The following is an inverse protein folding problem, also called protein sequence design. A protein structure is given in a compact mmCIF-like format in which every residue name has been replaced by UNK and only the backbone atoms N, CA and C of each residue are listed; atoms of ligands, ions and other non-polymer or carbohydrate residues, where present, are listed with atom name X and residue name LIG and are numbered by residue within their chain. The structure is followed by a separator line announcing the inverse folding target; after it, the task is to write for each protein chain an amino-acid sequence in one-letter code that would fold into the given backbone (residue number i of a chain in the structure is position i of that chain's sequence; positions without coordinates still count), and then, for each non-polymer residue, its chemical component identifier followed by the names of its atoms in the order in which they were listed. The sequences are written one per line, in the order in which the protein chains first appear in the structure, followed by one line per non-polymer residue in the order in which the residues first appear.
data_IF_177129249146
#
_entry.id   IF_177129249146
#
_cell.length_a   1.000
_cell.length_b   1.000
_cell.length_c   1.000
_cell.angle_alpha   90.00
_cell.angle_beta   90.00
_cell.angle_gamma   90.00
#
_symmetry.space_group_name_H-M   'P 1'
#
loop_
_entity.id
_entity.type
_entity.pdbx_description
1 polymer ?
#
# COMPACT_ATOMS: atom_id res chain seq x y z
N UNK A 1 -9.46 12.91 -13.64
CA UNK A 1 -10.57 11.79 -15.05
C UNK A 1 -8.94 11.55 -15.28
N UNK A 2 -8.04 10.22 -15.83
CA UNK A 2 -6.63 9.63 -16.38
C UNK A 2 -7.60 9.03 -17.13
N UNK A 3 -6.97 8.85 -17.99
CA UNK A 3 -7.01 7.78 -19.34
C UNK A 3 -5.78 6.93 -18.92
N UNK A 4 -5.66 5.61 -19.22
CA UNK A 4 -4.49 4.89 -19.06
C UNK A 4 -4.73 4.14 -20.32
N UNK A 5 -2.99 4.20 -20.82
CA UNK A 5 -3.03 3.61 -22.66
C UNK A 5 -3.80 1.68 -21.96
N UNK A 6 -4.01 1.57 -23.02
CA UNK A 6 -4.52 -0.03 -23.48
C UNK A 6 -3.41 -0.88 -22.83
N UNK A 7 -4.18 -1.92 -21.95
CA UNK A 7 -2.96 -2.97 -21.71
C UNK A 7 -2.60 -3.89 -22.96
N UNK A 8 -1.45 -4.62 -22.99
CA UNK A 8 -1.62 -5.86 -23.86
C UNK A 8 -2.48 -6.72 -24.00
N UNK A 9 -3.10 -7.35 -22.71
CA UNK A 9 -4.31 -7.87 -23.25
C UNK A 9 -5.58 -7.55 -23.51
N UNK A 10 -5.89 -6.01 -24.00
CA UNK A 10 -6.74 -5.67 -24.56
C UNK A 10 -7.54 -5.03 -24.01
N UNK A 11 -7.50 -5.40 -22.18
CA UNK A 11 -7.68 -3.98 -20.74
C UNK A 11 -7.84 -2.33 -21.54
N UNK A 12 -8.42 -1.73 -21.02
CA UNK A 12 -8.69 -0.63 -21.01
C UNK A 12 -9.50 0.25 -20.00
N UNK A 13 -8.51 1.07 -19.21
CA UNK A 13 -9.12 1.56 -17.78
C UNK A 13 -9.19 3.19 -17.96
N UNK A 14 -10.05 3.91 -17.55
CA UNK A 14 -10.01 5.41 -16.94
C UNK A 14 -10.09 5.42 -15.24
N UNK A 15 -9.24 5.84 -14.95
CA UNK A 15 -9.14 6.62 -13.41
C UNK A 15 -10.01 7.74 -12.82
N UNK A 16 -10.23 7.90 -11.86
CA UNK A 16 -11.07 9.47 -11.73
C UNK A 16 -10.17 9.69 -9.96
N UNK A 17 -9.41 10.18 -9.62
CA UNK A 17 -8.46 10.94 -8.39
C UNK A 17 -9.62 11.73 -7.95
N UNK A 18 -9.96 11.34 -7.11
CA UNK A 18 -10.28 12.76 -5.95
C UNK A 18 -10.03 13.08 -4.97
N UNK A 19 -9.41 14.30 -4.47
CA UNK A 19 -9.01 14.95 -3.49
C UNK A 19 -9.88 15.73 -2.77
N UNK A 20 -10.10 16.06 -1.04
CA UNK A 20 -10.64 16.48 -0.24
C UNK A 20 -9.92 17.54 0.33
N UNK A 21 -10.30 18.25 0.62
CA UNK A 21 -9.73 19.78 1.31
C UNK A 21 -10.19 19.29 2.67
N UNK A 22 -11.09 18.56 3.19
CA UNK A 22 -11.44 18.31 4.51
C UNK A 22 -10.55 16.72 5.04
N UNK A 23 -10.04 16.19 4.18
CA UNK A 23 -9.15 15.22 4.20
C UNK A 23 -7.93 15.13 3.36
N UNK A 24 -6.71 16.01 3.53
CA UNK A 24 -5.52 16.43 2.84
C UNK A 24 -4.52 15.06 2.98
N UNK A 25 -4.89 14.15 3.29
CA UNK A 25 -3.79 13.29 3.58
C UNK A 25 -3.89 12.14 2.86
N UNK A 26 -5.35 11.91 2.29
CA UNK A 26 -5.61 11.08 1.17
C UNK A 26 -6.57 11.29 0.25
N UNK A 27 -6.08 10.33 -0.83
CA UNK A 27 -6.54 10.29 -2.47
C UNK A 27 -7.83 9.05 -2.55
N UNK A 28 -8.61 9.66 -3.03
CA UNK A 28 -9.63 8.61 -3.38
C UNK A 28 -9.30 8.28 -5.11
N UNK A 29 -9.12 6.81 -5.13
CA UNK A 29 -9.23 5.91 -6.79
C UNK A 29 -10.45 5.12 -6.67
N UNK A 30 -10.62 5.90 -7.91
CA UNK A 30 -12.05 5.09 -7.85
C UNK A 30 -11.80 4.88 -10.11
N UNK A 31 -12.15 3.46 -10.60
CA UNK A 31 -11.35 2.86 -11.83
C UNK A 31 -12.79 2.37 -12.63
N UNK A 32 -12.86 2.64 -14.06
CA UNK A 32 -13.81 2.90 -14.61
C UNK A 32 -13.17 1.69 -15.91
N UNK A 33 -14.14 0.96 -16.73
CA UNK A 33 -13.48 0.12 -17.25
C UNK A 33 -14.28 0.88 -19.33
N UNK A 34 -13.12 0.86 -19.27
CA UNK A 34 -13.35 1.96 -20.99
C UNK A 34 -13.85 1.44 -21.49
N UNK A 35 -14.68 2.63 -22.84
CA UNK A 35 -15.76 1.58 -24.17
C UNK A 35 -14.60 0.66 -25.00
N UNK A 36 -14.72 -0.45 -25.15
CA UNK A 36 -14.53 -1.30 -25.70
C UNK A 36 -13.53 -2.26 -25.32
N UNK A 37 -13.05 -2.02 -24.10
CA UNK A 37 -11.79 -2.58 -23.19
C UNK A 37 -12.43 -4.32 -23.42
N UNK A 38 -11.67 -4.89 -22.97
CA UNK A 38 -12.01 -6.37 -22.73
C UNK A 38 -12.65 -6.62 -21.03
N UNK A 39 -13.46 -7.08 -20.49
CA UNK A 39 -13.27 -7.24 -19.07
C UNK A 39 -12.63 -7.49 -18.15
N UNK A 40 -12.65 -6.95 -17.11
CA UNK A 40 -10.98 -7.36 -16.20
C UNK A 40 -11.77 -7.86 -14.99
N UNK A 41 -10.79 -8.80 -14.29
CA UNK A 41 -10.92 -9.21 -13.56
C UNK A 41 -10.98 -8.49 -11.85
N UNK A 42 -9.91 -8.04 -11.68
CA UNK A 42 -9.49 -6.93 -10.75
C UNK A 42 -8.64 -5.72 -11.77
N UNK A 43 -8.67 -4.62 -10.85
CA UNK A 43 -7.84 -3.11 -11.46
C UNK A 43 -7.10 -2.87 -10.09
N UNK A 44 -6.19 -3.23 -10.07
CA UNK A 44 -5.13 -3.20 -8.71
C UNK A 44 -4.08 -2.09 -8.99
N UNK A 45 -4.44 -0.57 -8.22
CA UNK A 45 -4.01 0.39 -7.91
C UNK A 45 -3.11 0.15 -6.55
N UNK A 46 -1.73 0.76 -6.89
CA UNK A 46 -0.81 -0.33 -5.69
C UNK A 46 -0.21 1.58 -4.85
N UNK A 47 0.18 0.84 -4.08
CA UNK A 47 1.56 2.28 -3.31
C UNK A 47 2.55 1.34 -3.80
N UNK A 48 3.40 1.64 -4.38
CA UNK A 48 5.14 0.82 -4.63
C UNK A 48 5.86 1.58 -3.86
N UNK A 49 7.25 1.46 -3.82
CA UNK A 49 8.36 2.15 -2.95
C UNK A 49 7.97 2.01 -1.08
N UNK A 50 7.25 1.17 -1.06
CA UNK A 50 6.60 0.84 1.07
C UNK A 50 8.24 0.96 1.81
N UNK A 51 9.27 0.11 0.70
CA UNK A 51 10.73 0.38 1.25
C UNK A 51 10.97 1.80 1.61
N UNK A 52 10.83 2.50 0.64
CA UNK A 52 11.51 4.12 0.48
C UNK A 52 11.08 4.38 2.03
N UNK A 53 9.39 3.99 2.30
CA UNK A 53 8.38 4.25 3.31
C UNK A 53 9.06 3.58 4.42
N UNK A 54 10.25 2.59 4.33
CA UNK A 54 10.11 1.53 5.76
C UNK A 54 9.74 1.31 6.26
N UNK A 55 8.31 0.74 5.61
CA UNK A 55 7.27 -0.39 6.04
C UNK A 55 7.40 -1.54 6.64
N UNK A 56 7.15 -1.57 7.76
CA UNK A 56 7.84 -3.21 7.89
C UNK A 56 6.63 -3.82 8.80
N UNK A 57 5.31 -2.85 9.51
CA UNK A 57 4.76 -3.86 10.56
C UNK A 57 3.30 -3.49 9.54
N UNK A 58 2.55 -4.12 9.45
CA UNK A 58 1.03 -4.36 9.13
C UNK A 58 0.24 -4.49 10.67
N UNK A 59 -1.00 -3.92 10.55
CA UNK A 59 -2.05 -3.52 11.94
C UNK A 59 -2.57 -4.60 11.24
N UNK A 60 -3.49 -5.82 11.76
CA UNK A 60 -4.62 -6.59 11.53
C UNK A 60 -5.36 -6.39 12.38
N UNK A 61 -5.90 -6.80 12.26
CA UNK A 61 -7.76 -6.81 13.29
C UNK A 61 -7.27 -6.93 14.46
N UNK A 62 -6.43 -8.50 14.89
CA UNK A 62 -6.19 -8.95 16.01
C UNK A 62 -4.95 -9.07 16.11
N UNK A 63 -4.07 -8.53 15.08
CA UNK A 63 -2.43 -9.25 15.38
C UNK A 63 -1.80 -7.67 14.87
N UNK A 64 -1.14 -7.76 15.23
CA UNK A 64 0.80 -6.66 14.35
C UNK A 64 1.43 -7.63 14.16
N UNK A 65 1.86 -7.44 12.77
CA UNK A 65 2.60 -8.65 12.24
C UNK A 65 4.17 -7.67 11.36
N UNK A 66 4.86 -8.36 11.50
CA UNK A 66 6.31 -7.76 10.87
C UNK A 66 6.45 -8.27 9.46
N UNK A 67 6.75 -7.65 8.69
CA UNK A 67 7.76 -8.28 7.38
C UNK A 67 8.61 -9.08 7.37
N UNK A 68 9.56 -9.10 8.88
CA UNK A 68 10.08 -10.60 8.73
C UNK A 68 9.67 -11.82 9.25
N UNK A 69 8.46 -11.51 9.51
CA UNK A 69 8.05 -12.56 10.08
C UNK A 69 7.13 -13.47 8.38
N UNK A 70 7.18 -13.13 7.69
CA UNK A 70 7.07 -13.76 5.89
C UNK A 70 8.10 -14.37 5.64
N UNK A 71 8.80 -13.42 5.72
CA UNK A 71 10.60 -13.61 4.95
C UNK A 71 11.55 -13.17 5.67
N UNK A 72 11.68 -14.74 6.73
CA UNK A 72 12.80 -14.29 7.69
C UNK A 72 14.53 -15.06 6.67
N UNK A 73 14.11 -15.44 5.66
CA UNK A 73 15.14 -16.27 4.97
C UNK A 73 15.63 -15.34 3.77
N UNK A 74 14.27 -14.65 3.44
CA UNK A 74 14.93 -13.97 1.78
C UNK A 74 16.16 -12.96 1.53
N UNK A 75 16.20 -13.08 -0.25
CA UNK A 75 17.45 -12.26 0.07
C UNK A 75 17.75 -11.48 -1.85
N UNK A 76 18.39 -11.00 -1.71
CA UNK A 76 18.14 -10.68 -3.14
C UNK A 76 17.80 -9.32 -3.67
N UNK A 77 17.60 -9.06 -4.99
CA UNK A 77 16.46 -8.00 -5.46
C UNK A 77 15.70 -7.80 -5.83
N UNK A 78 14.71 -9.78 -6.13
CA UNK A 78 13.47 -9.76 -6.06
C UNK A 78 12.63 -9.37 -5.66
N UNK A 79 11.04 -9.50 -5.52
CA UNK A 79 10.40 -9.27 -4.64
C UNK A 79 10.09 -10.60 -4.21
N UNK A 80 10.06 -10.68 -2.81
CA UNK A 80 9.44 -11.64 -1.87
C UNK A 80 7.78 -12.24 -2.40
N UNK A 81 7.71 -13.16 -2.19
CA UNK A 81 6.32 -13.99 -2.28
C UNK A 81 4.89 -12.95 -1.77
N UNK A 82 3.92 -12.56 -2.89
CA UNK A 82 2.86 -11.97 -2.21
C UNK A 82 2.56 -12.93 -0.80
N UNK A 83 1.87 -12.07 0.52
CA UNK A 83 0.51 -12.33 1.25
C UNK A 83 -0.31 -11.47 1.38
N UNK A 84 -1.39 -11.87 1.40
CA UNK A 84 -2.60 -11.75 1.27
C UNK A 84 -3.55 -12.05 2.56
N UNK A 85 -4.49 -11.17 2.88
CA UNK A 85 -5.47 -11.04 4.12
C UNK A 85 -6.84 -10.49 3.71
N UNK A 86 -7.77 -11.85 3.93
CA UNK A 86 -9.23 -11.48 3.61
C UNK A 86 -9.53 -10.57 4.33
N UNK A 87 -10.67 -9.98 4.03
CA UNK A 87 -11.39 -8.89 4.46
C UNK A 87 -12.13 -9.19 5.99
N UNK A 88 -11.80 -10.27 6.62
CA UNK A 88 -12.32 -11.09 8.25
C UNK A 88 -10.61 -10.49 9.02
N UNK A 89 -9.48 -10.22 8.11
CA UNK A 89 -8.38 -10.05 9.03
C UNK A 89 -7.93 -8.44 9.00
N UNK A 90 -8.70 -7.92 7.98
CA UNK A 90 -8.97 -6.69 8.05
C UNK A 90 -9.23 -5.80 9.04
N UNK A 91 -8.83 -4.45 9.28
CA UNK A 91 -9.53 -3.30 10.56
C UNK A 91 -11.18 -2.80 10.11
N UNK A 92 -12.14 -3.08 10.52
CA UNK A 92 -13.28 -3.01 10.45
C UNK A 92 -13.42 -1.76 11.62
N UNK A 93 -13.98 -0.14 10.54
CA UNK A 93 -14.40 0.81 11.60
C UNK A 93 -16.02 0.71 11.78
N UNK A 94 -15.81 1.46 12.82
CA UNK A 94 -17.56 1.78 13.25
C UNK A 94 -19.02 1.51 12.03
N UNK A 95 -17.76 2.39 10.98
CA UNK A 95 -18.93 2.91 9.89
C UNK A 95 -19.10 1.58 8.55
N UNK A 96 -17.98 -0.09 9.19
CA UNK A 96 -17.84 -0.89 8.72
C UNK A 96 -16.85 -0.77 7.38
N UNK A 97 -16.55 0.65 7.48
CA UNK A 97 -15.22 0.32 6.87
C UNK A 97 -14.34 -0.36 6.84
N UNK A 98 -13.40 -1.11 5.70
CA UNK A 98 -12.47 -1.94 5.42
C UNK A 98 -11.18 -0.84 5.68
N UNK A 99 -9.80 -1.27 6.06
CA UNK A 99 -8.80 -0.53 6.12
C UNK A 99 -7.90 -1.95 6.53
N UNK A 100 -6.92 -1.82 5.74
CA UNK A 100 -5.53 -2.06 5.32
C UNK A 100 -4.27 -0.83 6.33
N UNK A 101 -3.44 -1.39 6.77
CA UNK A 101 -2.54 -0.46 7.81
C UNK A 101 -1.22 -1.02 8.01
N UNK A 102 -0.48 -0.34 7.13
CA UNK A 102 0.92 -0.22 6.95
C UNK A 102 2.20 0.40 7.58
N UNK A 103 2.73 0.36 8.56
CA UNK A 103 4.02 1.33 9.16
C UNK A 103 5.37 0.98 9.40
N UNK A 104 5.91 2.47 9.31
CA UNK A 104 7.51 2.30 10.00
C UNK A 104 7.54 1.26 11.59
N UNK A 105 8.66 0.51 11.41
CA UNK A 105 8.88 0.00 12.98
C UNK A 105 10.00 1.03 13.52
N UNK A 106 10.70 1.71 12.87
CA UNK A 106 11.73 2.83 13.19
C UNK A 106 11.16 4.08 13.80
N UNK A 107 11.48 4.26 14.97
CA UNK A 107 10.79 5.66 15.75
C UNK A 107 11.91 6.92 14.82
N UNK A 108 13.24 6.63 14.28
CA UNK A 108 14.20 7.65 13.44
C UNK A 108 14.73 7.08 12.07
N UNK A 109 13.93 6.72 11.11
CA UNK A 109 14.10 5.98 10.22
C UNK A 109 15.11 7.01 9.38
N UNK A 110 15.19 8.38 9.50
CA UNK A 110 16.66 9.20 9.14
C UNK A 110 17.65 9.20 9.04
N UNK A 111 17.66 8.76 10.38
CA UNK A 111 19.21 8.38 11.13
C UNK A 111 19.72 6.90 10.83
N UNK A 112 18.87 6.03 9.67
CA UNK A 112 19.71 4.83 9.42
C UNK A 112 21.00 4.71 8.57
N UNK A 113 21.52 3.88 8.90
CA UNK A 113 22.79 3.37 8.93
C UNK A 113 22.98 2.80 7.28
N UNK A 114 23.02 3.66 6.06
CA UNK A 114 23.09 3.42 4.74
C UNK A 114 24.56 2.57 4.26
N UNK A 115 24.27 2.01 3.39
CA UNK A 115 25.57 1.11 2.93
C UNK A 115 26.39 2.19 1.72
N UNK A 116 27.63 2.03 1.63
CA UNK A 116 28.07 2.85 0.64
C UNK A 116 27.42 2.76 -0.66
N UNK A 117 27.28 4.19 -1.08
CA UNK A 117 27.02 4.46 -2.51
C UNK A 117 25.39 4.12 -2.35
N UNK A 118 24.76 4.33 -1.67
CA UNK A 118 23.36 4.14 -1.50
C UNK A 118 22.61 5.40 -2.41
N UNK A 119 21.84 5.40 -3.41
CA UNK A 119 21.60 6.36 -4.10
C UNK A 119 20.75 7.41 -3.14
N UNK A 120 21.36 8.71 -3.19
CA UNK A 120 20.65 9.69 -2.80
C UNK A 120 18.55 9.56 -2.67
N UNK A 121 18.55 9.10 -3.26
CA UNK A 121 16.95 9.23 -2.96
C UNK A 121 16.41 8.00 -2.98
N UNK A 122 17.10 7.17 -2.62
CA UNK A 122 16.87 5.81 -1.44
C UNK A 122 16.75 6.54 -0.31
N UNK A 123 17.54 7.53 0.59
CA UNK A 123 17.72 7.76 1.60
C UNK A 123 16.70 8.32 2.18
N UNK A 124 16.15 7.91 3.76
CA UNK A 124 14.84 8.11 3.56
C UNK A 124 14.58 10.03 4.17
N UNK A 125 14.01 10.46 4.16
CA UNK A 125 13.98 12.13 4.30
C UNK A 125 12.41 12.28 4.39
N UNK A 126 12.26 13.26 5.13
CA UNK A 126 10.65 13.63 6.06
C UNK A 126 10.45 13.17 7.65
N UNK A 127 8.98 13.15 7.38
CA UNK A 127 8.26 12.47 8.39
C UNK A 127 7.80 10.96 8.71
N UNK A 128 7.73 10.21 9.73
CA UNK A 128 7.50 9.09 9.80
C UNK A 128 5.94 9.20 9.65
N UNK A 129 5.44 8.44 8.55
CA UNK A 129 4.15 8.51 8.28
C UNK A 129 3.55 6.74 8.28
N UNK A 130 2.48 6.59 8.85
CA UNK A 130 1.53 5.37 8.17
C UNK A 130 0.79 5.39 7.08
N UNK A 131 0.52 4.47 6.18
CA UNK A 131 0.26 4.38 5.25
C UNK A 131 -1.31 3.39 5.19
N UNK A 132 -2.35 3.71 4.81
CA UNK A 132 -3.32 3.19 4.76
C UNK A 132 -3.91 2.98 3.28
N UNK A 133 -4.82 1.76 2.80
CA UNK A 133 -5.74 2.01 2.22
C UNK A 133 -7.89 1.62 3.30
N UNK A 134 -8.47 1.81 2.48
CA UNK A 134 -9.64 2.44 3.13
C UNK A 134 -10.34 2.27 2.03
N UNK A 135 -11.19 0.89 2.52
CA UNK A 135 -12.69 0.97 0.88
C UNK A 135 -13.93 1.16 2.04
N UNK A 136 -14.94 2.11 1.75
CA UNK A 136 -16.58 2.50 2.18
C UNK A 136 -17.29 1.96 2.00
N UNK A 137 -17.12 0.47 1.02
CA UNK A 137 -17.95 -0.61 0.35
C UNK A 137 -17.26 -1.86 -0.18
N UNK A 138 -16.97 -2.58 1.00
CA UNK A 138 -15.86 -3.67 0.84
C UNK A 138 -16.60 -4.71 -0.07
N UNK A 139 -15.87 -5.34 -0.99
CA UNK A 139 -16.39 -6.49 -1.50
C UNK A 139 -15.64 -7.54 -0.53
N UNK A 140 -17.09 -8.78 -0.45
CA UNK A 140 -16.39 -10.22 0.73
C UNK A 140 -15.60 -10.84 -0.01
N UNK A 141 -15.11 -10.22 -1.04
CA UNK A 141 -13.83 -11.04 -1.46
C UNK A 141 -12.20 -9.67 -1.38
N UNK A 142 -12.80 -8.86 -0.80
CA UNK A 142 -11.61 -7.44 -0.76
C UNK A 142 -10.17 -8.23 0.36
N UNK A 143 -8.90 -7.52 -0.29
CA UNK A 143 -7.77 -8.41 0.51
C UNK A 143 -7.10 -7.64 0.25
N UNK A 144 -6.23 -7.34 1.24
CA UNK A 144 -5.25 -6.81 1.61
C UNK A 144 -3.62 -7.28 1.30
N UNK A 145 -3.13 -7.40 0.80
CA UNK A 145 -1.77 -7.72 -0.01
C UNK A 145 -0.50 -6.83 0.16
N UNK A 146 0.55 -7.81 0.52
CA UNK A 146 2.04 -7.16 0.23
C UNK A 146 2.88 -8.19 0.05
N UNK A 147 4.07 -7.75 -0.60
CA UNK A 147 5.07 -8.22 -1.08
C UNK A 147 6.47 -7.49 -0.28
N UNK A 148 7.31 -8.24 -0.61
CA UNK A 148 8.89 -7.89 0.61
C UNK A 148 9.75 -7.36 -0.75
N UNK A 149 11.13 -6.55 -0.48
CA UNK A 149 12.05 -6.60 -0.36
C UNK A 149 13.60 -6.67 0.31
N UNK A 150 14.58 -6.91 0.35
CA UNK A 150 15.60 -6.59 1.16
C UNK A 150 16.43 -5.60 0.27
N UNK A 151 16.81 -5.62 -0.94
CA UNK A 151 17.48 -3.87 -1.63
C UNK A 151 16.37 -2.97 -2.09
N UNK A 152 17.15 -1.99 -2.49
CA UNK A 152 16.20 -1.07 -3.02
C UNK A 152 16.43 -1.15 -4.60
N UNK A 153 15.31 -0.76 -4.89
CA UNK A 153 14.89 -0.76 -6.46
C UNK A 153 15.98 -0.49 -7.67
N UNK A 154 16.14 -1.31 -8.61
CA UNK A 154 16.76 -0.58 -9.49
C UNK A 154 18.54 -0.69 -8.91
N UNK A 155 18.39 -1.38 -7.54
CA UNK A 155 20.04 -1.55 -7.13
C UNK A 155 20.52 -2.69 -6.60
N UNK A 156 21.77 -2.90 -5.58
CA UNK A 156 22.10 -3.63 -4.87
C UNK A 156 22.81 -3.32 -3.56
N UNK A 157 21.88 -1.71 -3.22
CA UNK A 157 22.03 -1.29 -2.14
C UNK A 157 21.23 -2.13 -0.94
N UNK A 158 21.30 -2.55 0.00
CA UNK A 158 20.58 -3.19 0.77
C UNK A 158 19.75 -2.45 1.95
N UNK A 159 18.77 -2.53 1.98
CA UNK A 159 17.61 -1.21 2.51
C UNK A 159 18.09 -1.86 4.42
N UNK A 160 18.41 -0.74 4.67
CA UNK A 160 18.39 -0.55 6.15
C UNK A 160 17.07 -1.48 7.44
N UNK A 161 18.09 -2.29 8.28
CA UNK A 161 16.97 -3.04 9.14
C UNK A 161 16.67 -4.07 8.29
N UNK A 162 16.57 -4.55 6.92
CA UNK A 162 16.43 -5.66 6.74
C UNK A 162 14.94 -5.75 5.96
N UNK A 163 14.05 -6.71 5.47
CA UNK A 163 13.17 -6.60 4.87
C UNK A 163 12.39 -5.69 4.92
N UNK A 164 11.47 -5.09 3.98
CA UNK A 164 10.23 -4.06 3.88
C UNK A 164 9.12 -4.53 2.78
N UNK A 165 8.10 -4.11 3.20
CA UNK A 165 7.18 -4.19 1.66
C UNK A 165 7.68 -3.36 1.00
N UNK A 166 7.54 -3.52 -0.28
CA UNK A 166 7.43 -2.83 -1.67
C UNK A 166 6.11 -2.50 -1.91
N UNK A 167 5.38 -3.37 -2.35
CA UNK A 167 3.82 -3.05 -2.85
C UNK A 167 2.98 -3.04 -1.33
N UNK A 168 2.66 -2.06 -1.36
CA UNK A 168 1.01 -2.11 -0.53
C UNK A 168 -0.12 -2.33 -1.21
N UNK A 169 -1.26 -3.20 -1.24
CA UNK A 169 -2.32 -3.30 -1.92
C UNK A 169 -3.24 -3.25 -1.29
N UNK A 170 -4.83 -3.00 -2.03
CA UNK A 170 -5.90 -3.71 -1.54
C UNK A 170 -6.63 -4.07 -3.45
N UNK A 171 -7.11 -4.99 -3.16
CA UNK A 171 -7.28 -5.83 -4.41
C UNK A 171 -9.18 -6.04 -3.84
N UNK A 172 -10.26 -6.46 -4.97
CA UNK A 172 -11.15 -6.97 -5.04
C UNK A 172 -11.35 -7.38 -6.29
N UNK A 173 -12.22 -8.43 -6.49
CA UNK A 173 -12.78 -8.60 -7.95
C UNK A 173 -13.64 -7.08 -8.35
N UNK A 174 -13.40 -6.53 -9.82
CA UNK A 174 -13.51 -5.66 -10.25
C UNK A 174 -14.80 -5.14 -10.33
N UNK A 175 -15.18 -3.96 -9.72
CA UNK A 175 -16.81 -3.32 -9.48
C UNK A 175 -16.51 -1.96 -10.72
N UNK A 176 -16.84 -1.50 -11.19
CA UNK A 176 -16.87 -0.36 -11.97
C UNK A 176 -17.52 0.82 -11.14
N UNK A 177 -16.33 1.59 -10.89
CA UNK A 177 -16.78 2.82 -10.04
C UNK A 177 -16.53 2.44 -9.11
N UNK A 178 -16.15 1.51 -8.24
CA UNK A 178 -15.34 0.50 -6.80
C UNK A 178 -14.08 2.21 -6.70
N UNK A 179 -14.26 2.39 -5.04
CA UNK A 179 -13.16 3.49 -5.11
C UNK A 179 -12.57 2.95 -3.50
N UNK A 180 -11.05 2.93 -3.52
CA UNK A 180 -10.31 3.35 -3.02
C UNK A 180 -9.70 4.19 -2.41
N UNK A 181 -9.69 4.58 -0.88
CA UNK A 181 -8.49 5.84 -0.40
C UNK A 181 -7.28 5.29 0.35
N UNK A 182 -6.55 6.03 -0.66
CA UNK A 182 -5.36 6.15 0.07
C UNK A 182 -4.80 6.81 1.09
N UNK A 183 -4.02 6.86 2.11
CA UNK A 183 -4.11 8.22 2.33
C UNK A 183 -2.02 7.40 3.52
N UNK A 184 -1.48 8.96 3.32
CA UNK A 184 -0.09 8.45 4.06
C UNK A 184 -0.13 9.71 4.87
N UNK A 185 -0.61 8.98 6.23
CA UNK A 185 -0.70 10.03 6.99
C UNK A 185 0.41 10.12 8.41
N UNK A 186 1.08 11.31 9.21
CA UNK A 186 1.40 11.12 10.42
C UNK A 186 0.99 10.90 11.35
N UNK A 187 1.76 10.50 12.53
CA UNK A 187 1.32 9.39 13.22
C UNK A 187 0.59 10.25 14.14
N UNK A 188 0.54 10.94 14.35
CA UNK A 188 -0.70 11.71 15.19
C UNK A 188 -2.11 12.14 14.85
N UNK A 189 -1.68 11.82 13.49
CA UNK A 189 -3.82 11.64 12.05
C UNK A 189 -4.06 10.24 12.89
N UNK A 190 -3.29 9.48 13.10
CA UNK A 190 -3.95 7.72 13.01
C UNK A 190 -5.11 7.95 13.61
N UNK A 191 -4.94 7.92 15.03
CA UNK A 191 -5.97 7.86 15.62
C UNK A 191 -7.53 8.73 15.13
N UNK A 192 -7.25 9.34 14.65
CA UNK A 192 -8.56 10.03 13.63
C UNK A 192 -9.00 9.54 12.62
N UNK A 193 -8.10 8.86 11.83
CA UNK A 193 -8.27 8.20 10.98
C UNK A 193 -9.28 6.67 10.91
N UNK A 194 -8.59 5.94 12.23
CA UNK A 194 -9.71 4.91 12.61
C UNK A 194 -10.71 5.15 12.91
N UNK A 195 -10.75 6.08 14.12
CA UNK A 195 -12.06 6.49 14.66
C UNK A 195 -13.14 7.64 13.66
N UNK A 196 -13.15 7.75 12.57
CA UNK A 196 -14.05 8.46 11.89
C UNK A 196 -15.29 8.09 11.48
N UNK A 197 -15.89 8.32 12.85
CA UNK A 197 -17.06 8.40 13.31
C UNK A 197 -17.85 9.00 12.29
#
# INVERSE_FOLDING_TARGET
IIHIEPYRSGASVVLCLTFRADRPYEVGFSTFQADGSKPLSACIVTATMGNYARLRTLVLRDDTVQASDFWPAFSGSDFAPHVCFGLDALIMNAQGHAMFVAAPNEVHPESADYAPHTFIGWKYDGEVATQIWRSEDPHPLLRGCVNGRTEYWASRSPIPGGVAFENFEMIEPFREGATFWFGVVPDDAMPTLLDMD
#
